data_IF_778930087078
#
_entry.id   IF_778930087078
#
_cell.length_a   1.000
_cell.length_b   1.000
_cell.length_c   1.000
_cell.angle_alpha   90.00
_cell.angle_beta   90.00
_cell.angle_gamma   90.00
#
_symmetry.space_group_name_H-M   'P 1'
#
loop_
_entity.id
_entity.type
_entity.pdbx_description
1 polymer ?
#
# COMPACT_ATOMS: atom_id res chain seq x y z
N UNK A 1 -6.20 -13.60 -17.66
CA UNK A 1 -5.16 -13.32 -16.98
C UNK A 1 -5.29 -13.20 -15.28
N UNK A 2 -4.92 -13.57 -14.66
CA UNK A 2 -4.74 -13.40 -13.41
C UNK A 2 -3.72 -12.03 -13.03
N UNK A 3 -3.69 -10.90 -12.32
CA UNK A 3 -3.00 -9.71 -12.57
C UNK A 3 -3.36 -9.21 -11.32
N UNK A 4 -2.27 -8.44 -10.74
CA UNK A 4 -2.35 -7.69 -9.25
C UNK A 4 -2.69 -6.10 -9.99
N UNK A 5 -3.46 -5.14 -9.33
CA UNK A 5 -3.94 -3.77 -9.31
C UNK A 5 -2.53 -3.17 -8.53
N UNK A 6 -1.85 -2.18 -9.01
CA UNK A 6 -1.58 -1.00 -8.22
C UNK A 6 -1.63 0.43 -8.46
N UNK A 7 -2.30 0.56 -7.32
CA UNK A 7 -2.86 2.08 -7.30
C UNK A 7 -1.70 3.25 -6.92
N UNK A 8 -1.41 3.89 -7.84
CA UNK A 8 -0.70 5.14 -8.05
C UNK A 8 -1.23 6.23 -7.36
N UNK A 9 -0.75 6.34 -6.07
CA UNK A 9 -1.06 7.99 -4.98
C UNK A 9 0.35 9.13 -5.29
N UNK A 10 1.07 8.75 -6.34
CA UNK A 10 2.07 10.13 -6.47
C UNK A 10 2.91 9.95 -6.59
N UNK A 11 3.23 8.31 -5.92
CA UNK A 11 5.06 7.93 -5.70
C UNK A 11 5.67 7.84 -6.56
N UNK A 12 7.10 8.22 -6.91
CA UNK A 12 7.95 8.33 -7.66
C UNK A 12 8.67 6.86 -7.78
N UNK A 13 8.00 5.95 -6.81
CA UNK A 13 8.79 4.34 -6.83
C UNK A 13 7.18 3.47 -7.13
N UNK A 14 6.12 4.24 -7.87
CA UNK A 14 5.31 3.06 -8.50
C UNK A 14 5.56 2.68 -9.33
N UNK A 15 6.02 2.44 -10.53
CA UNK A 15 6.95 1.89 -11.31
C UNK A 15 7.95 0.86 -10.65
N UNK A 16 8.39 1.04 -9.73
CA UNK A 16 9.50 -0.03 -8.93
C UNK A 16 8.82 -1.22 -8.72
N UNK A 17 7.74 -0.76 -8.11
CA UNK A 17 6.50 -1.82 -7.40
C UNK A 17 6.65 -2.61 -8.66
N UNK A 18 5.58 -1.65 -9.07
CA UNK A 18 5.51 -2.66 -11.07
C UNK A 18 6.57 -3.71 -11.04
N UNK A 19 7.54 -2.93 -11.33
CA UNK A 19 9.18 -3.82 -12.17
C UNK A 19 9.07 -5.12 -10.72
N UNK A 20 9.16 -5.12 -9.93
CA UNK A 20 9.23 -6.23 -8.83
C UNK A 20 8.41 -6.89 -8.93
N UNK A 21 7.07 -7.09 -9.08
CA UNK A 21 5.97 -7.87 -9.71
C UNK A 21 6.31 -8.52 -10.61
N UNK A 22 6.53 -7.87 -11.97
CA UNK A 22 6.88 -8.24 -13.27
C UNK A 22 8.02 -9.61 -12.92
N UNK A 23 8.84 -8.92 -12.52
CA UNK A 23 9.88 -9.99 -11.83
C UNK A 23 9.68 -11.29 -11.40
N UNK A 24 8.69 -11.41 -10.67
CA UNK A 24 8.27 -12.50 -10.00
C UNK A 24 7.27 -13.32 -10.99
N UNK A 25 7.41 -12.87 -12.06
CA UNK A 25 6.32 -13.13 -13.41
C UNK A 25 4.77 -13.25 -13.66
N UNK A 26 4.63 -12.31 -12.51
CA UNK A 26 3.35 -12.25 -12.69
C UNK A 26 2.58 -10.64 -13.04
N UNK A 27 1.70 -10.57 -13.98
CA UNK A 27 0.80 -9.63 -14.60
C UNK A 27 0.25 -8.47 -13.49
N UNK A 28 0.88 -7.55 -13.42
CA UNK A 28 0.44 -6.07 -12.85
C UNK A 28 -0.24 -5.15 -13.86
N UNK A 29 -0.57 -4.07 -13.15
CA UNK A 29 -1.48 -2.48 -14.31
C UNK A 29 -1.04 -1.81 -12.87
N UNK A 30 -0.67 -0.45 -13.55
CA UNK A 30 -0.56 0.65 -12.69
C UNK A 30 -1.73 1.51 -13.08
N UNK A 31 -2.75 1.87 -12.17
CA UNK A 31 -4.24 2.68 -12.02
C UNK A 31 -3.89 3.77 -11.38
N UNK A 32 -4.36 5.43 -11.86
CA UNK A 32 -4.24 6.50 -10.76
C UNK A 32 -5.79 5.86 -9.38
N UNK A 33 -5.04 6.66 -8.56
CA UNK A 33 -6.20 5.99 -7.14
C UNK A 33 -7.32 6.41 -7.30
N UNK A 34 -7.69 7.86 -8.20
CA UNK A 34 -8.75 8.20 -8.89
C UNK A 34 -9.86 7.39 -9.73
N UNK A 35 -9.28 6.59 -10.60
CA UNK A 35 -9.79 5.41 -11.63
C UNK A 35 -9.56 4.36 -11.21
N UNK A 36 -9.71 3.94 -10.07
CA UNK A 36 -9.88 2.27 -10.29
C UNK A 36 -10.73 1.46 -11.13
N UNK A 37 -10.04 0.67 -11.65
CA UNK A 37 -10.94 -0.10 -12.85
C UNK A 37 -12.02 -1.06 -12.19
N UNK A 38 -12.49 -1.66 -12.82
CA UNK A 38 -13.59 -3.11 -12.25
C UNK A 38 -12.94 -3.62 -11.84
N UNK A 39 -13.30 -4.48 -10.83
CA UNK A 39 -12.41 -6.00 -10.21
C UNK A 39 -13.14 -6.72 -10.43
N UNK A 40 -12.78 -7.27 -11.82
CA UNK A 40 -13.14 -8.66 -12.10
C UNK A 40 -12.11 -10.23 -11.73
N UNK A 41 -12.81 -11.30 -11.68
CA UNK A 41 -12.39 -11.63 -11.14
C UNK A 41 -10.71 -12.08 -11.16
N UNK A 42 -9.87 -11.70 -12.34
CA UNK A 42 -8.72 -11.93 -12.93
C UNK A 42 -7.82 -11.00 -11.81
N UNK A 43 -8.37 -10.13 -11.09
CA UNK A 43 -7.41 -9.21 -10.28
C UNK A 43 -7.29 -10.16 -9.02
N UNK A 44 -6.11 -10.57 -8.62
CA UNK A 44 -5.77 -11.42 -7.42
C UNK A 44 -5.41 -10.70 -6.47
N UNK A 45 -5.01 -9.30 -6.60
CA UNK A 45 -4.74 -8.42 -5.08
C UNK A 45 -4.53 -7.28 -5.33
N UNK A 46 -4.16 -6.08 -4.52
CA UNK A 46 -4.27 -4.89 -5.13
C UNK A 46 -3.01 -4.27 -4.07
N UNK A 47 -2.14 -3.66 -4.52
CA UNK A 47 -0.69 -2.67 -3.86
C UNK A 47 -1.31 -1.27 -3.81
N UNK A 48 -0.98 -0.83 -2.77
CA UNK A 48 -1.28 0.34 -2.48
C UNK A 48 -0.05 0.95 -2.33
N UNK A 49 0.46 2.00 -3.24
CA UNK A 49 1.33 3.37 -3.71
C UNK A 49 2.20 4.08 -2.18
N UNK A 50 2.97 4.59 -2.84
CA UNK A 50 3.12 5.98 -1.68
C UNK A 50 2.63 6.79 -2.32
N UNK A 51 2.67 8.11 -1.65
CA UNK A 51 2.46 9.57 -1.96
C UNK A 51 3.48 10.26 -1.54
N UNK A 52 3.64 11.87 -2.04
CA UNK A 52 3.90 12.75 -1.05
C UNK A 52 3.22 13.37 -0.40
N UNK A 53 1.93 12.84 -0.12
CA UNK A 53 1.48 13.54 0.55
C UNK A 53 1.77 12.82 2.21
N UNK A 54 0.88 13.30 3.32
CA UNK A 54 0.60 12.28 4.52
C UNK A 54 -1.07 12.15 4.51
N UNK A 55 -1.59 11.04 4.95
CA UNK A 55 -2.40 10.66 5.32
C UNK A 55 -3.51 11.43 6.17
N UNK A 56 -2.78 12.46 7.10
CA UNK A 56 -2.95 13.35 8.28
C UNK A 56 -3.24 14.52 7.69
N UNK A 57 -3.00 15.09 6.08
CA UNK A 57 -3.25 16.06 5.17
C UNK A 57 -4.56 15.84 5.20
N UNK A 58 -5.14 17.08 4.69
CA UNK A 58 -6.63 17.46 4.81
C UNK A 58 -7.05 17.10 3.02
N UNK A 59 -6.22 17.07 2.13
CA UNK A 59 -6.26 17.77 0.66
C UNK A 59 -5.70 15.68 0.24
N UNK A 60 -5.15 15.03 1.29
CA UNK A 60 -4.69 13.82 0.89
C UNK A 60 -5.57 12.90 -0.24
N UNK A 61 -4.64 11.99 -0.78
CA UNK A 61 -5.38 10.95 -1.74
C UNK A 61 -6.21 9.93 -0.90
N UNK A 62 -7.95 9.94 -0.84
CA UNK A 62 -8.40 9.22 -0.33
C UNK A 62 -9.53 8.69 -0.77
N UNK A 63 -9.22 7.62 -1.64
CA UNK A 63 -10.09 6.93 -2.54
C UNK A 63 -10.68 6.02 -1.41
N UNK A 64 -12.61 5.47 -1.87
CA UNK A 64 -13.12 4.27 -1.19
C UNK A 64 -12.13 3.04 -1.73
N UNK A 65 -12.04 1.82 -0.72
CA UNK A 65 -11.76 0.98 -0.61
C UNK A 65 -12.20 0.06 -0.07
N UNK A 66 -13.58 0.53 0.14
CA UNK A 66 -14.73 -0.86 0.16
C UNK A 66 -14.74 -2.33 -0.29
N UNK A 67 -14.74 -1.68 -1.55
CA UNK A 67 -14.82 -2.90 -2.56
C UNK A 67 -13.02 -4.04 -2.88
N UNK A 68 -12.87 -3.40 -2.14
CA UNK A 68 -11.32 -4.12 -1.77
C UNK A 68 -11.03 -4.74 -0.55
N UNK A 69 -11.19 -4.13 0.41
CA UNK A 69 -10.83 -4.38 1.84
C UNK A 69 -11.79 -5.79 2.12
N UNK A 70 -11.27 -6.86 2.79
CA UNK A 70 -11.95 -7.77 2.84
C UNK A 70 -12.28 -8.44 1.49
N UNK A 71 -11.97 -8.78 0.74
CA UNK A 71 -12.46 -9.07 -0.44
C UNK A 71 -11.27 -9.62 -1.70
N UNK A 72 -10.24 -8.71 -1.26
CA UNK A 72 -9.06 -9.10 -2.18
C UNK A 72 -7.42 -9.22 -0.88
N UNK A 73 -6.57 -9.82 -1.22
CA UNK A 73 -5.27 -9.46 -0.59
C UNK A 73 -4.57 -7.88 -0.54
N UNK A 74 -4.52 -7.46 0.38
CA UNK A 74 -4.57 -5.96 -0.23
C UNK A 74 -2.88 -5.63 0.89
N UNK A 75 -2.02 -4.83 -0.04
CA UNK A 75 -0.35 -4.86 0.52
C UNK A 75 -0.64 -3.31 0.66
N UNK A 76 0.11 -2.52 1.62
CA UNK A 76 0.00 -1.06 1.49
C UNK A 76 1.06 -0.16 1.69
N UNK A 77 1.93 0.16 0.92
CA UNK A 77 3.35 -0.03 1.07
C UNK A 77 3.49 2.34 1.32
N UNK A 78 3.86 2.13 2.22
CA UNK A 78 4.20 3.92 2.86
C UNK A 78 3.18 4.85 2.74
N UNK A 79 2.68 5.45 2.17
CA UNK A 79 1.28 6.15 2.06
C UNK A 79 0.17 5.30 2.51
N UNK A 80 0.21 4.25 1.25
CA UNK A 80 -1.00 2.95 1.19
C UNK A 80 -0.94 2.18 2.69
N UNK A 81 0.20 2.28 3.25
CA UNK A 81 -0.28 1.40 4.35
C UNK A 81 -0.84 2.97 5.82
N UNK A 82 -0.59 4.15 5.68
CA UNK A 82 -1.10 4.75 6.48
C UNK A 82 -2.73 5.04 5.91
N UNK A 83 -3.03 5.01 5.07
CA UNK A 83 -4.37 5.44 4.36
C UNK A 83 -4.80 4.22 4.99
N UNK A 84 -4.79 2.63 5.38
CA UNK A 84 -5.39 1.55 5.48
C UNK A 84 -5.12 1.87 7.23
N UNK A 85 -3.95 2.16 7.98
CA UNK A 85 -4.48 2.52 9.51
C UNK A 85 -5.47 3.38 9.57
N UNK A 86 -5.20 4.92 9.04
CA UNK A 86 -6.28 6.01 8.88
C UNK A 86 -7.79 5.43 8.55
N UNK A 87 -7.97 4.85 8.05
CA UNK A 87 -9.40 4.46 7.57
C UNK A 87 -9.89 3.38 8.18
N UNK A 88 -9.15 2.48 8.75
CA UNK A 88 -9.68 1.19 9.59
C UNK A 88 -8.90 1.30 11.16
N UNK A 89 -9.39 2.57 11.46
CA UNK A 89 -9.23 2.27 13.21
C UNK A 89 -8.04 2.56 14.01
N UNK A 90 -6.59 2.67 12.77
CA UNK A 90 -5.59 2.86 13.62
C UNK A 90 -4.77 3.83 13.66
N UNK A 91 -3.80 4.41 14.12
CA UNK A 91 -3.38 5.64 14.47
C UNK A 91 -2.28 6.14 13.63
N UNK A 92 -1.80 7.02 13.17
CA UNK A 92 -0.63 7.66 12.19
C UNK A 92 -0.07 9.32 12.91
N UNK A 93 0.71 8.65 13.55
CA UNK A 93 1.61 9.55 14.00
C UNK A 93 3.13 9.86 13.15
N UNK A 94 3.83 11.53 13.29
CA UNK A 94 5.04 11.69 12.90
C UNK A 94 5.73 10.88 13.50
N UNK A 95 7.01 10.70 12.81
CA UNK A 95 8.47 10.13 13.31
C UNK A 95 8.61 11.41 14.20
N UNK A 96 9.82 10.67 15.65
CA UNK A 96 10.87 11.86 15.78
C UNK A 96 11.95 12.22 15.17
N UNK A 97 12.18 11.01 14.18
CA UNK A 97 13.54 11.51 13.68
C UNK A 97 13.12 10.58 12.17
N UNK A 98 13.77 10.70 11.23
CA UNK A 98 14.16 10.20 9.88
C UNK A 98 14.84 9.41 10.07
N UNK A 99 15.27 7.69 9.74
CA UNK A 99 15.97 6.91 9.40
C UNK A 99 16.06 6.45 8.03
N UNK A 100 17.47 6.76 7.71
CA UNK A 100 17.88 6.42 6.43
C UNK A 100 18.88 4.98 6.46
N UNK A 101 18.85 4.30 5.09
CA UNK A 101 19.62 2.96 5.49
C UNK A 101 18.93 1.82 6.08
N UNK A 102 19.99 1.15 6.86
CA UNK A 102 19.61 -0.10 7.57
C UNK A 102 19.37 0.12 8.54
N UNK A 103 17.59 -0.13 8.80
CA UNK A 103 17.03 -0.33 10.37
C UNK A 103 16.43 -1.91 10.45
N UNK A 104 16.72 -2.14 11.93
CA UNK A 104 16.37 -4.00 12.72
C UNK A 104 14.89 -3.39 12.61
N UNK A 105 14.33 -5.03 11.85
CA UNK A 105 12.90 -4.97 11.78
C UNK A 105 12.82 -6.36 13.47
N UNK A 106 11.54 -5.80 13.80
CA UNK A 106 10.69 -6.64 14.97
C UNK A 106 9.30 -7.09 14.32
N UNK A 107 9.27 -8.24 14.14
CA UNK A 107 8.53 -9.07 13.65
C UNK A 107 7.77 -9.26 14.99
N UNK A 108 6.27 -8.48 15.10
CA UNK A 108 5.13 -8.47 16.09
C UNK A 108 4.22 -9.56 16.03
N UNK A 109 3.99 -10.12 14.73
CA UNK A 109 2.63 -10.65 14.97
C UNK A 109 2.76 -11.47 13.19
N UNK A 110 2.65 -12.61 13.16
CA UNK A 110 2.87 -13.77 11.91
C UNK A 110 1.50 -14.04 11.19
N UNK A 111 0.20 -13.71 12.04
CA UNK A 111 -1.08 -13.59 11.74
C UNK A 111 -1.59 -12.46 10.46
N UNK A 112 -2.29 -12.82 10.27
CA UNK A 112 -3.37 -11.48 9.13
C UNK A 112 -3.00 -10.20 8.53
N UNK A 113 -2.26 -9.41 9.88
CA UNK A 113 -1.75 -8.16 9.55
C UNK A 113 -0.12 -8.21 10.30
N UNK A 114 0.77 -7.85 9.22
CA UNK A 114 1.82 -7.66 9.47
C UNK A 114 2.27 -5.98 9.41
N UNK A 115 2.41 -5.26 10.17
CA UNK A 115 3.10 -4.10 10.16
C UNK A 115 4.60 -4.15 10.10
N UNK A 116 5.31 -3.48 9.54
CA UNK A 116 6.88 -3.32 9.09
C UNK A 116 6.37 -1.95 8.97
N UNK A 117 7.49 -1.51 10.32
CA UNK A 117 7.85 -0.04 10.33
C UNK A 117 9.31 0.46 9.75
N UNK A 118 9.51 1.20 8.53
CA UNK A 118 10.83 1.53 8.06
C UNK A 118 11.01 3.11 7.88
N UNK A 119 11.61 3.55 8.11
CA UNK A 119 12.29 4.89 7.84
C UNK A 119 11.09 5.83 7.19
N UNK A 120 10.08 5.66 7.98
CA UNK A 120 8.67 6.27 7.06
C UNK A 120 8.12 5.62 6.09
N UNK A 121 8.78 4.43 5.68
CA UNK A 121 8.07 3.85 5.38
C UNK A 121 7.39 2.38 5.72
N UNK A 122 5.54 2.15 5.67
CA UNK A 122 5.39 1.35 6.74
C UNK A 122 5.01 0.28 5.18
N UNK A 123 4.95 -0.97 5.66
CA UNK A 123 4.54 -2.73 4.90
C UNK A 123 3.33 -2.65 6.17
N UNK A 124 2.33 -2.75 5.16
CA UNK A 124 0.86 -3.26 5.85
C UNK A 124 0.20 -4.23 4.89
N UNK A 125 0.00 -5.65 5.56
CA UNK A 125 -0.55 -6.78 5.16
C UNK A 125 -1.61 -6.81 5.90
N UNK A 126 -3.00 -6.79 5.10
CA UNK A 126 -4.41 -7.16 5.30
C UNK A 126 -4.40 -8.27 4.64
N UNK A 127 -5.29 -9.10 5.09
CA UNK A 127 -6.50 -10.47 4.19
C UNK A 127 -7.47 -9.75 4.18
#
# INVERSE_FOLDING_TARGET
MEKILILDFGSQYTQLIARRVRELNVYCEIHPYNKVPALDADVKGVILSGSPSSVRDEDSPRPDLSEIKGKLPLLGVCYGAQLLAFEYGGEVKGAPSREYGRAMLTVVSIDVKLLVFFNCVYLFWLF
#
